data_IF_121957015456
#
_entry.id   IF_121957015456
#
_cell.length_a   1.000
_cell.length_b   1.000
_cell.length_c   1.000
_cell.angle_alpha   90.00
_cell.angle_beta   90.00
_cell.angle_gamma   90.00
#
_symmetry.space_group_name_H-M   'P 1'
#
loop_
_entity.id
_entity.type
_entity.pdbx_description
1 polymer ?
#
# COMPACT_ATOMS: atom_id res chain seq x y z
N UNK A 1 -0.01 -7.37 23.05
CA UNK A 1 0.54 -6.03 23.19
C UNK A 1 1.88 -6.01 21.92
N UNK A 2 1.60 -5.62 20.63
CA UNK A 2 2.52 -5.25 19.36
C UNK A 2 3.61 -4.30 19.92
N UNK A 3 4.56 -4.21 19.22
CA UNK A 3 5.41 -3.18 18.77
C UNK A 3 5.03 -2.21 17.60
N UNK A 4 4.22 -1.01 18.13
CA UNK A 4 3.47 -0.41 17.36
C UNK A 4 4.46 1.01 16.66
N UNK A 5 5.43 1.53 17.02
CA UNK A 5 6.96 1.48 16.24
C UNK A 5 8.23 1.61 17.34
N UNK A 6 9.18 1.51 16.58
CA UNK A 6 10.79 1.76 16.75
C UNK A 6 11.73 3.09 17.05
N UNK A 7 11.84 3.32 18.05
CA UNK A 7 12.49 4.99 18.44
C UNK A 7 14.06 4.55 18.17
N UNK A 8 14.38 5.26 17.21
CA UNK A 8 15.90 6.08 16.86
C UNK A 8 16.01 7.05 17.37
N UNK A 9 16.55 7.21 18.53
CA UNK A 9 17.80 9.03 18.70
C UNK A 9 18.73 8.98 17.73
N UNK A 10 18.61 10.38 16.98
CA UNK A 10 19.32 11.25 16.69
C UNK A 10 19.60 12.59 16.74
N UNK A 11 20.82 13.18 16.64
CA UNK A 11 21.68 14.01 16.93
C UNK A 11 21.05 15.20 16.22
N UNK A 12 20.40 14.97 14.98
CA UNK A 12 19.97 16.09 13.53
C UNK A 12 18.22 16.25 14.26
N UNK A 13 17.23 15.25 14.68
CA UNK A 13 15.80 15.73 14.57
C UNK A 13 15.16 15.50 16.17
N UNK A 14 15.96 14.63 16.74
CA UNK A 14 15.69 13.67 18.30
C UNK A 14 15.49 12.60 18.21
N UNK A 15 14.38 12.33 18.64
CA UNK A 15 13.96 11.22 18.39
C UNK A 15 12.82 10.58 16.92
N UNK A 16 13.22 9.85 16.34
CA UNK A 16 12.96 9.51 14.91
C UNK A 16 11.78 8.46 15.14
N UNK A 17 10.91 8.10 15.34
CA UNK A 17 9.77 7.16 14.91
C UNK A 17 10.00 6.43 14.11
N UNK A 18 9.73 4.92 13.41
CA UNK A 18 9.85 4.30 12.61
C UNK A 18 8.78 3.49 12.82
N UNK A 19 7.59 3.82 12.14
CA UNK A 19 5.72 3.13 12.68
C UNK A 19 6.07 1.48 11.62
N UNK A 20 5.50 0.45 12.77
CA UNK A 20 5.89 -0.76 12.34
C UNK A 20 3.73 -1.74 12.44
N UNK A 21 3.83 -2.81 12.09
CA UNK A 21 2.73 -3.47 12.04
C UNK A 21 2.69 -3.97 13.23
N UNK A 22 1.36 -4.79 13.82
CA UNK A 22 1.30 -5.54 15.00
C UNK A 22 2.35 -6.39 15.71
N UNK A 23 3.01 -6.83 14.55
CA UNK A 23 4.55 -7.84 14.57
C UNK A 23 5.44 -7.40 14.38
N UNK A 24 5.47 -5.52 14.73
CA UNK A 24 6.64 -5.31 15.22
C UNK A 24 7.96 -5.04 13.65
N UNK A 25 7.20 -5.48 12.09
CA UNK A 25 7.50 -5.22 10.90
C UNK A 25 7.21 -4.25 10.45
N UNK A 26 8.22 -3.75 9.67
CA UNK A 26 8.46 -2.51 8.82
C UNK A 26 8.54 -2.25 7.33
N UNK A 27 7.47 -1.85 6.85
CA UNK A 27 7.32 -1.55 5.52
C UNK A 27 8.58 -1.09 4.43
N UNK A 28 9.39 -2.11 3.79
CA UNK A 28 10.15 -1.07 2.86
C UNK A 28 10.03 -0.64 1.66
N UNK A 29 9.99 0.18 1.24
CA UNK A 29 10.03 0.99 0.16
C UNK A 29 11.06 0.35 -0.76
N UNK A 30 10.67 -0.40 -1.85
CA UNK A 30 11.23 -0.39 -2.70
C UNK A 30 11.23 0.35 -3.63
N UNK A 31 12.53 1.50 -4.08
CA UNK A 31 12.32 2.35 -5.21
C UNK A 31 12.33 1.63 -6.73
N UNK A 32 11.87 2.18 -7.43
CA UNK A 32 11.53 2.08 -9.29
C UNK A 32 12.63 1.14 -9.33
N UNK A 33 12.42 -0.17 -10.02
CA UNK A 33 13.35 -1.28 -10.24
C UNK A 33 14.65 -0.72 -11.65
N UNK A 34 13.91 0.90 -11.99
CA UNK A 34 14.98 0.90 -13.33
C UNK A 34 16.11 1.98 -12.13
N UNK A 35 15.79 2.21 -11.08
CA UNK A 35 17.16 2.81 -10.06
C UNK A 35 17.84 1.47 -9.44
N UNK A 36 17.20 0.41 -9.45
CA UNK A 36 17.63 -0.80 -9.06
C UNK A 36 18.94 -1.66 -10.53
N UNK A 37 18.53 -1.06 -11.66
CA UNK A 37 18.68 -1.52 -13.23
C UNK A 37 20.59 -1.53 -12.22
N UNK A 38 20.54 -2.47 -11.98
CA UNK A 38 22.26 -3.73 -11.30
C UNK A 38 23.42 -3.09 -12.03
N UNK A 39 23.48 -2.22 -12.60
CA UNK A 39 25.21 -2.73 -13.76
C UNK A 39 25.71 -1.56 -13.35
N UNK A 40 25.56 -0.42 -12.32
CA UNK A 40 26.91 -0.09 -12.37
C UNK A 40 26.64 1.57 -10.63
N UNK A 41 25.58 1.29 -9.68
CA UNK A 41 26.00 2.26 -8.53
C UNK A 41 26.22 1.67 -7.43
N UNK A 42 25.42 0.42 -7.18
CA UNK A 42 25.39 -0.07 -5.93
C UNK A 42 26.56 -1.09 -5.51
N UNK A 43 26.96 -1.98 -6.41
CA UNK A 43 27.64 -3.11 -6.27
C UNK A 43 29.09 -2.61 -6.71
N UNK A 44 29.89 -3.06 -5.24
CA UNK A 44 30.99 -2.92 -5.78
C UNK A 44 31.96 -4.24 -5.03
N UNK A 45 32.46 -5.00 -6.14
CA UNK A 45 33.32 -6.12 -5.59
C UNK A 45 34.19 -5.70 -4.66
N UNK A 46 34.25 -6.39 -2.98
CA UNK A 46 35.13 -6.40 -1.94
C UNK A 46 36.62 -6.81 -2.18
N UNK A 47 36.51 -7.43 -3.35
CA UNK A 47 38.31 -7.61 -3.85
C UNK A 47 38.86 -6.46 -4.49
N UNK A 48 38.05 -5.98 -5.64
CA UNK A 48 37.96 -4.67 -6.31
C UNK A 48 38.46 -3.97 -5.71
N UNK A 49 38.18 -3.63 -4.43
CA UNK A 49 38.01 -2.99 -2.99
C UNK A 49 39.61 -2.83 -2.14
N UNK A 50 39.74 -3.91 -2.21
CA UNK A 50 40.90 -4.53 -1.50
C UNK A 50 42.17 -4.20 -2.50
N UNK A 51 42.06 -4.43 -3.48
CA UNK A 51 42.74 -4.19 -4.62
C UNK A 51 43.49 -2.96 -5.36
N UNK A 52 42.35 -2.17 -4.50
CA UNK A 52 42.50 -0.54 -5.07
C UNK A 52 42.31 -0.54 -6.21
N UNK A 53 41.17 -1.28 -7.44
CA UNK A 53 40.61 -0.73 -8.37
C UNK A 53 39.73 0.13 -8.41
N UNK A 54 39.04 0.51 -6.94
CA UNK A 54 38.12 1.38 -6.71
C UNK A 54 38.49 2.62 -6.74
N UNK A 55 37.56 3.59 -7.64
CA UNK A 55 37.98 5.31 -6.89
C UNK A 55 37.80 5.65 -6.09
N UNK A 56 38.07 6.64 -5.45
CA UNK A 56 37.09 7.29 -3.84
C UNK A 56 36.53 7.79 -3.76
N UNK A 57 35.97 8.44 -5.19
CA UNK A 57 35.35 9.34 -5.20
C UNK A 57 33.98 8.11 -5.48
N UNK A 58 33.91 6.84 -5.62
CA UNK A 58 32.84 5.90 -6.05
C UNK A 58 32.85 5.36 -4.26
N UNK A 59 33.34 5.55 -2.89
CA UNK A 59 33.47 5.52 -1.74
C UNK A 59 33.00 6.27 -0.98
N UNK A 60 34.01 7.38 -1.19
CA UNK A 60 33.36 8.33 -0.17
C UNK A 60 32.03 9.51 0.16
N UNK A 61 31.96 9.18 1.11
CA UNK A 61 30.80 9.49 1.28
C UNK A 61 29.51 8.79 1.44
N UNK A 62 29.85 7.56 1.32
CA UNK A 62 28.90 6.50 0.53
C UNK A 62 28.68 5.62 2.49
N UNK A 63 27.71 5.44 2.56
CA UNK A 63 27.44 3.99 3.74
C UNK A 63 27.23 2.56 2.40
N UNK A 64 28.61 1.65 3.11
CA UNK A 64 28.61 0.60 2.49
C UNK A 64 28.03 -0.42 3.49
N UNK A 65 27.56 -1.76 2.41
CA UNK A 65 27.21 -3.18 3.12
C UNK A 65 27.88 -3.92 2.85
N UNK A 66 28.33 -4.69 3.84
CA UNK A 66 29.25 -5.99 3.19
C UNK A 66 28.10 -7.48 3.10
N UNK A 67 28.15 -8.05 1.94
CA UNK A 67 27.41 -8.92 1.86
C UNK A 67 27.64 -9.82 0.64
N UNK A 68 26.37 -11.26 0.75
CA UNK A 68 26.81 -11.99 0.08
C UNK A 68 25.91 -12.22 -1.15
N UNK A 69 26.49 -11.90 -2.21
CA UNK A 69 24.88 -12.17 -3.48
C UNK A 69 25.68 -13.73 -4.47
N UNK A 70 26.60 -14.87 -3.53
CA UNK A 70 26.50 -15.82 -4.43
C UNK A 70 25.77 -17.05 -4.02
N UNK A 71 25.25 -17.53 -4.89
CA UNK A 71 23.79 -18.19 -5.39
C UNK A 71 23.76 -19.63 -3.93
N UNK A 72 25.06 -19.87 -3.96
CA UNK A 72 25.58 -21.11 -2.92
C UNK A 72 25.45 -20.39 -1.65
N UNK A 73 25.58 -19.31 -1.35
CA UNK A 73 25.30 -19.19 0.25
C UNK A 73 24.37 -18.87 0.41
N UNK A 74 23.07 -19.17 -0.25
CA UNK A 74 21.43 -19.09 0.32
C UNK A 74 20.81 -17.76 0.37
N UNK A 75 21.29 -16.45 0.46
CA UNK A 75 20.65 -15.48 0.74
C UNK A 75 19.77 -14.81 -0.26
N UNK A 76 19.29 -15.36 -0.81
CA UNK A 76 18.66 -14.95 -2.00
C UNK A 76 16.98 -14.79 -1.91
N UNK A 77 16.54 -14.16 -1.59
CA UNK A 77 15.73 -13.80 -0.97
C UNK A 77 14.30 -13.61 -2.61
N UNK A 78 12.82 -13.99 -1.84
CA UNK A 78 12.02 -12.95 -3.07
C UNK A 78 11.22 -11.65 -2.55
N UNK A 79 10.92 -10.75 -2.99
CA UNK A 79 10.59 -9.56 -2.83
C UNK A 79 9.45 -9.22 -4.18
N UNK A 80 8.72 -8.35 -3.98
CA UNK A 80 7.69 -7.55 -4.60
C UNK A 80 8.02 -7.39 -5.97
N UNK A 81 9.15 -6.92 -5.87
CA UNK A 81 9.54 -6.14 -6.73
C UNK A 81 10.78 -6.84 -7.60
N UNK A 82 11.24 -8.24 -7.44
CA UNK A 82 12.56 -8.84 -7.92
C UNK A 82 12.52 -10.97 -7.26
N UNK A 83 12.00 -11.63 -7.89
CA UNK A 83 12.19 -12.49 -7.41
C UNK A 83 13.30 -12.95 -7.19
N UNK A 84 14.68 -12.78 -6.96
CA UNK A 84 15.76 -13.62 -6.71
C UNK A 84 16.73 -11.91 -6.24
N UNK A 85 16.29 -11.54 -5.02
CA UNK A 85 17.62 -10.40 -4.50
C UNK A 85 18.05 -11.17 -3.60
N UNK A 86 18.87 -10.75 -3.71
CA UNK A 86 20.56 -10.32 -2.59
C UNK A 86 19.64 -10.07 -1.06
N UNK A 87 19.87 -10.96 0.39
CA UNK A 87 19.51 -10.55 1.02
C UNK A 87 20.31 -9.00 1.55
N UNK A 88 21.30 -8.70 1.25
CA UNK A 88 22.02 -7.99 1.58
C UNK A 88 21.53 -6.48 0.92
N UNK A 89 20.82 -6.49 -0.03
CA UNK A 89 20.13 -5.41 -0.76
C UNK A 89 18.76 -5.09 -0.12
N UNK A 90 18.32 -6.32 0.70
CA UNK A 90 16.76 -6.02 1.15
C UNK A 90 17.14 -5.11 2.43
N UNK A 91 18.56 -5.18 3.48
CA UNK A 91 19.03 -4.63 4.44
C UNK A 91 19.29 -2.98 3.70
N UNK A 92 19.93 -2.80 2.30
CA UNK A 92 20.13 -1.30 2.05
C UNK A 92 19.24 -0.79 1.67
N UNK A 93 18.07 -1.41 1.12
CA UNK A 93 16.54 -1.11 0.66
C UNK A 93 15.81 -0.21 2.23
N UNK A 94 16.12 -0.89 3.25
CA UNK A 94 15.60 -1.08 4.49
C UNK A 94 16.24 0.52 4.90
N UNK A 95 17.47 0.01 4.93
CA UNK A 95 18.36 1.54 5.25
C UNK A 95 17.88 2.57 4.66
N UNK A 96 17.52 2.89 3.37
CA UNK A 96 17.61 3.69 2.40
C UNK A 96 16.24 4.37 2.34
N UNK A 97 15.31 3.17 3.19
CA UNK A 97 13.64 4.10 3.45
C UNK A 97 13.95 4.67 4.91
N UNK A 98 14.81 4.24 5.70
CA UNK A 98 14.74 5.27 7.08
C UNK A 98 15.52 6.44 6.64
N UNK A 99 16.80 6.45 5.79
CA UNK A 99 17.24 7.75 5.88
C UNK A 99 16.63 8.60 5.12
N UNK A 100 15.76 8.26 4.34
CA UNK A 100 14.47 8.53 3.65
C UNK A 100 13.59 9.23 4.25
N UNK A 101 13.04 8.68 5.08
CA UNK A 101 12.22 9.24 5.93
C UNK A 101 12.74 9.95 7.09
N UNK A 102 14.18 9.95 7.63
CA UNK A 102 14.46 10.64 8.39
C UNK A 102 14.71 12.35 7.84
N UNK A 103 15.14 11.76 6.36
CA UNK A 103 15.15 13.46 5.91
C UNK A 103 13.89 13.86 5.13
N UNK A 104 13.01 13.27 5.11
CA UNK A 104 11.61 13.92 4.77
C UNK A 104 10.83 14.26 6.67
N UNK A 105 11.23 14.20 7.28
CA UNK A 105 10.32 14.50 8.54
C UNK A 105 11.35 15.82 9.10
N UNK A 106 12.45 15.57 8.77
CA UNK A 106 13.31 16.68 9.27
C UNK A 106 13.45 18.27 7.73
N UNK A 107 12.84 17.82 6.94
CA UNK A 107 13.24 18.54 5.96
C UNK A 107 11.85 19.23 6.08
N UNK A 108 10.49 18.78 6.58
CA UNK A 108 9.55 19.08 7.14
C UNK A 108 9.57 19.78 8.27
N UNK A 109 10.09 19.34 9.22
CA UNK A 109 10.02 20.03 10.72
C UNK A 109 11.15 21.83 10.58
N UNK A 110 11.61 22.14 9.31
CA UNK A 110 12.26 22.92 8.84
C UNK A 110 11.42 24.17 7.96
N UNK A 111 10.45 23.16 6.87
CA UNK A 111 9.38 24.16 6.46
C UNK A 111 8.49 24.72 7.75
N UNK A 112 8.36 23.94 8.56
CA UNK A 112 6.96 24.41 9.39
C UNK A 112 7.86 24.85 10.45
N UNK A 113 9.12 25.17 10.79
CA UNK A 113 9.88 26.44 11.68
C UNK A 113 9.98 27.61 11.01
N UNK A 114 10.12 27.18 9.78
CA UNK A 114 10.07 28.51 8.32
C UNK A 114 8.74 29.58 8.25
N UNK A 115 7.56 28.63 8.35
CA UNK A 115 6.15 29.27 8.47
C UNK A 115 5.79 30.03 10.11
N UNK A 116 6.19 29.17 11.40
CA UNK A 116 6.37 29.79 11.95
C UNK A 116 7.21 31.07 12.74
N UNK A 117 8.54 31.15 12.49
CA UNK A 117 9.44 32.04 12.51
C UNK A 117 8.91 33.15 11.73
N UNK A 118 8.50 33.10 10.12
CA UNK A 118 7.60 34.07 9.47
C UNK A 118 6.29 34.73 9.99
N UNK A 119 5.61 34.24 11.12
CA UNK A 119 4.57 34.68 11.47
C UNK A 119 4.84 35.40 12.88
N UNK A 120 5.80 34.83 13.46
CA UNK A 120 6.04 35.23 14.71
C UNK A 120 6.71 36.64 14.40
N UNK A 121 7.49 37.25 13.22
CA UNK A 121 8.02 38.14 12.19
C UNK A 121 7.11 39.46 12.13
N UNK A 122 5.24 38.94 12.44
CA UNK A 122 4.58 39.56 11.60
C UNK A 122 4.40 39.87 10.32
N UNK A 123 4.92 38.45 9.23
CA UNK A 123 4.69 38.54 7.74
C UNK A 123 3.19 37.97 8.17
N UNK A 124 2.43 38.03 6.66
CA UNK A 124 1.21 37.81 6.77
C UNK A 124 0.60 36.18 6.30
N UNK A 125 -0.41 35.83 6.37
CA UNK A 125 0.11 34.03 6.21
C UNK A 125 0.30 33.79 5.22
N UNK A 126 0.18 34.48 3.69
CA UNK A 126 0.44 34.12 2.59
C UNK A 126 2.39 34.54 2.82
N UNK A 127 2.70 35.30 3.21
CA UNK A 127 3.94 35.41 3.25
C UNK A 127 4.92 34.44 3.93
N UNK A 128 4.14 33.46 5.23
CA UNK A 128 4.79 32.72 5.63
C UNK A 128 4.42 31.57 5.15
N UNK A 129 3.68 31.76 4.29
CA UNK A 129 3.15 30.19 3.60
C UNK A 129 4.29 30.23 2.28
N UNK A 130 4.56 31.37 1.52
CA UNK A 130 5.77 31.01 0.77
C UNK A 130 6.77 31.06 1.52
N UNK A 131 7.10 31.83 2.45
CA UNK A 131 8.64 31.00 3.74
C UNK A 131 8.42 29.47 3.73
N UNK A 132 7.31 28.91 3.75
CA UNK A 132 6.98 27.66 4.00
C UNK A 132 7.69 26.77 2.89
N UNK A 133 6.93 27.06 1.52
CA UNK A 133 7.38 26.89 0.49
C UNK A 133 8.59 26.79 0.21
N UNK A 134 9.74 27.82 0.34
CA UNK A 134 11.22 27.78 -0.08
C UNK A 134 11.45 26.26 0.37
N UNK A 135 11.39 25.93 1.51
CA UNK A 135 11.93 24.46 2.10
C UNK A 135 11.85 23.72 1.24
N UNK A 136 12.91 22.81 0.51
CA UNK A 136 12.85 22.04 -0.16
C UNK A 136 12.68 20.62 0.75
N UNK A 137 11.35 20.17 0.46
CA UNK A 137 11.17 18.60 0.82
C UNK A 137 11.65 17.53 0.68
N UNK A 138 12.62 16.90 1.03
CA UNK A 138 13.60 15.79 0.69
C UNK A 138 13.21 14.61 1.22
N UNK A 139 13.07 13.16 0.29
CA UNK A 139 13.47 12.51 1.12
C UNK A 139 11.44 12.01 0.40
N UNK A 140 11.36 10.53 1.61
CA UNK A 140 9.58 9.64 1.28
C UNK A 140 9.20 9.80 3.12
N UNK A 141 8.27 9.84 3.24
CA UNK A 141 7.80 9.55 4.79
C UNK A 141 7.79 7.77 4.78
N UNK A 142 7.48 7.04 5.71
CA UNK A 142 7.31 6.03 5.97
C UNK A 142 6.06 5.50 5.60
N UNK A 143 5.80 4.28 5.02
CA UNK A 143 4.36 3.55 4.25
C UNK A 143 3.50 3.30 5.96
N UNK A 144 2.31 3.66 5.65
CA UNK A 144 1.81 3.59 6.73
C UNK A 144 0.66 2.60 6.76
N UNK A 145 0.90 1.51 7.77
CA UNK A 145 -0.37 0.45 7.65
C UNK A 145 -0.40 0.22 8.96
N UNK A 146 -1.19 1.09 9.43
CA UNK A 146 -2.01 1.03 11.01
C UNK A 146 -2.47 -0.13 11.33
N UNK A 147 -3.00 -0.70 12.09
CA UNK A 147 -4.68 -1.39 13.17
C UNK A 147 -5.58 -0.82 12.76
N UNK A 148 -5.11 0.98 12.94
CA UNK A 148 -6.98 1.63 12.21
C UNK A 148 -7.16 1.57 10.81
N UNK A 149 -5.86 0.94 10.05
CA UNK A 149 -6.57 1.07 8.52
C UNK A 149 -7.29 -0.09 8.36
N UNK A 150 -6.82 -1.53 9.07
CA UNK A 150 -7.83 -2.93 8.89
C UNK A 150 -9.08 -2.65 9.71
N UNK A 151 -9.40 -2.21 10.47
CA UNK A 151 -10.35 -1.59 11.30
C UNK A 151 -11.25 -0.90 10.16
N UNK A 152 -10.90 0.36 9.27
CA UNK A 152 -11.47 0.71 8.60
C UNK A 152 -11.69 0.30 6.98
N UNK A 153 -10.75 -0.95 6.82
CA UNK A 153 -10.85 -1.82 5.57
C UNK A 153 -11.77 -2.79 5.90
N UNK A 154 -12.34 -3.41 7.09
CA UNK A 154 -13.44 -4.30 7.61
C UNK A 154 -14.78 -3.56 7.52
N UNK A 155 -14.54 -2.01 8.16
CA UNK A 155 -16.38 -1.61 8.10
C UNK A 155 -16.15 -1.33 6.82
N UNK A 156 -15.53 -1.17 5.87
CA UNK A 156 -15.42 -0.43 4.47
C UNK A 156 -16.32 -1.75 3.80
N UNK A 157 -15.75 -3.03 3.83
CA UNK A 157 -16.02 -4.45 3.48
C UNK A 157 -17.70 -4.69 4.36
N UNK A 158 -17.70 -4.38 5.36
CA UNK A 158 -19.25 -4.71 5.45
C UNK A 158 -20.24 -4.08 5.12
N UNK A 159 -20.01 -2.65 4.83
CA UNK A 159 -20.63 -2.02 4.61
C UNK A 159 -21.06 -2.08 2.62
N UNK A 160 -19.91 -2.27 2.39
CA UNK A 160 -19.95 -2.67 0.68
C UNK A 160 -20.60 -3.79 0.48
N UNK A 161 -20.38 -4.83 1.57
CA UNK A 161 -21.81 -6.05 1.60
C UNK A 161 -22.98 -5.98 1.48
N UNK A 162 -23.45 -5.07 2.57
CA UNK A 162 -24.55 -5.15 3.17
C UNK A 162 -25.41 -4.21 1.51
N UNK A 163 -24.51 -2.98 0.99
CA UNK A 163 -25.34 -2.45 -0.18
C UNK A 163 -25.53 -3.29 -1.56
N UNK A 164 -24.34 -3.98 -1.47
CA UNK A 164 -24.37 -5.20 -2.79
C UNK A 164 -26.00 -5.65 -2.04
N UNK A 165 -26.11 -6.29 -1.01
CA UNK A 165 -27.19 -7.47 -0.79
C UNK A 165 -28.41 -6.61 -0.85
N UNK A 166 -28.25 -5.33 -0.60
CA UNK A 166 -29.59 -4.40 -0.49
C UNK A 166 -30.39 -3.83 -2.02
N UNK A 167 -29.41 -4.03 -2.59
CA UNK A 167 -29.34 -3.78 -4.43
C UNK A 167 -29.47 -4.98 -4.91
N UNK A 168 -29.27 -6.24 -4.70
CA UNK A 168 -29.34 -7.33 -4.95
C UNK A 168 -31.29 -7.64 -4.78
N UNK A 169 -32.02 -7.04 -3.76
CA UNK A 169 -33.42 -7.64 -3.83
C UNK A 169 -34.03 -6.62 -4.54
N UNK A 170 -33.43 -5.42 -4.92
CA UNK A 170 -34.18 -4.63 -5.67
C UNK A 170 -33.97 -4.26 -7.26
N UNK A 171 -33.09 -4.45 -7.46
CA UNK A 171 -32.00 -4.52 -8.92
C UNK A 171 -32.04 -5.76 -9.94
N UNK A 172 -32.09 -5.73 -11.06
CA UNK A 172 -31.82 -7.08 -11.36
C UNK A 172 -30.22 -7.68 -11.81
N UNK A 173 -30.01 -8.36 -11.81
CA UNK A 173 -28.65 -9.01 -12.42
C UNK A 173 -26.98 -8.02 -12.82
N UNK A 174 -27.38 -7.33 -13.98
CA UNK A 174 -27.26 -6.80 -14.64
C UNK A 174 -26.71 -4.86 -13.92
N UNK A 175 -27.60 -4.19 -13.47
CA UNK A 175 -27.28 -3.25 -12.64
C UNK A 175 -26.11 -3.84 -11.35
N UNK A 176 -26.33 -4.80 -10.58
CA UNK A 176 -25.89 -5.23 -9.84
C UNK A 176 -24.36 -5.44 -10.13
N UNK A 177 -24.19 -6.43 -11.67
CA UNK A 177 -22.65 -6.54 -11.63
C UNK A 177 -22.02 -5.23 -11.99
N UNK A 178 -22.93 -4.04 -12.59
CA UNK A 178 -22.57 -2.99 -13.16
C UNK A 178 -22.33 -1.98 -11.50
N UNK A 179 -22.48 -2.39 -10.67
CA UNK A 179 -22.50 -1.50 -9.27
C UNK A 179 -21.20 -2.29 -8.40
N UNK A 180 -21.37 -3.16 -8.66
CA UNK A 180 -20.06 -4.09 -8.22
C UNK A 180 -18.96 -3.79 -9.04
N UNK A 181 -18.35 -3.65 -10.14
CA UNK A 181 -17.39 -3.06 -10.77
C UNK A 181 -17.11 -2.00 -10.69
N UNK A 182 -17.71 -0.98 -10.51
CA UNK A 182 -17.63 0.46 -9.89
C UNK A 182 -17.07 0.77 -8.59
N UNK A 183 -17.86 -0.23 -7.99
CA UNK A 183 -17.01 -0.03 -6.31
C UNK A 183 -15.85 -0.62 -6.18
N UNK A 184 -15.39 -2.02 -6.97
CA UNK A 184 -13.95 -1.95 -6.68
C UNK A 184 -12.94 -1.24 -7.75
N UNK A 185 -13.35 -0.65 -8.64
CA UNK A 185 -12.59 0.19 -8.85
C UNK A 185 -12.45 1.61 -8.32
N UNK A 186 -13.31 1.99 -7.96
CA UNK A 186 -13.19 3.08 -7.01
C UNK A 186 -12.63 2.78 -5.67
N UNK A 187 -12.80 1.66 -5.01
CA UNK A 187 -11.62 1.31 -3.92
C UNK A 187 -10.48 1.02 -4.76
N UNK A 188 -10.16 0.75 -5.47
CA UNK A 188 -8.66 0.70 -6.07
C UNK A 188 -8.43 2.08 -6.48
N UNK A 189 -8.84 2.90 -7.18
CA UNK A 189 -8.72 4.12 -7.35
C UNK A 189 -8.44 4.94 -5.71
N UNK A 190 -9.26 4.73 -5.34
CA UNK A 190 -9.13 5.35 -3.41
C UNK A 190 -7.38 4.44 -3.04
N UNK A 191 -7.45 3.57 -3.11
CA UNK A 191 -6.23 2.91 -2.52
C UNK A 191 -4.72 3.43 -3.41
N UNK A 192 -5.03 3.88 -4.94
CA UNK A 192 -3.59 4.35 -5.66
C UNK A 192 -3.98 5.60 -4.70
N UNK A 193 -4.56 6.57 -4.42
CA UNK A 193 -4.67 8.06 -4.45
C UNK A 193 -4.05 7.78 -2.60
N UNK A 194 -4.81 7.45 -1.95
CA UNK A 194 -4.04 7.09 -0.54
C UNK A 194 -2.50 6.98 -0.36
N UNK A 195 -1.96 6.13 -1.10
CA UNK A 195 -0.65 5.61 -1.74
C UNK A 195 -0.01 6.59 -2.40
N UNK A 196 -0.08 7.26 -2.86
CA UNK A 196 0.34 8.39 -4.19
C UNK A 196 0.21 9.14 -2.77
N UNK A 197 -0.65 10.16 -2.41
CA UNK A 197 -0.86 11.29 -1.72
C UNK A 197 -0.13 11.51 0.37
N UNK A 198 -0.41 10.39 0.86
CA UNK A 198 -0.74 10.01 1.93
C UNK A 198 0.71 8.68 2.34
N UNK A 199 1.12 7.86 1.26
CA UNK A 199 2.25 6.97 1.57
C UNK A 199 1.15 5.66 2.85
N UNK A 200 -0.17 6.09 2.72
CA UNK A 200 -0.89 5.18 3.43
C UNK A 200 -1.00 3.72 2.55
N UNK A 201 -0.98 2.25 2.89
CA UNK A 201 -1.25 1.00 2.47
C UNK A 201 -2.75 1.33 2.77
N UNK A 202 -4.09 0.85 2.11
CA UNK A 202 -5.04 0.60 1.56
C UNK A 202 -5.38 -0.76 0.90
N UNK A 203 -5.49 -1.93 1.13
CA UNK A 203 -5.84 -3.11 0.47
C UNK A 203 -7.41 -3.30 0.10
N UNK A 204 -7.71 -2.96 -0.89
CA UNK A 204 -9.06 -3.23 -1.85
C UNK A 204 -9.03 -4.23 -1.78
N UNK A 205 -8.31 -5.61 -2.11
CA UNK A 205 -8.23 -6.69 -2.36
C UNK A 205 -9.42 -7.15 -1.63
N UNK A 206 -9.19 -7.40 0.08
CA UNK A 206 -10.44 -7.78 0.47
C UNK A 206 -11.76 -7.64 0.59
N UNK A 207 -11.82 -6.77 0.23
CA UNK A 207 -13.68 -5.63 -0.33
C UNK A 207 -13.36 -6.44 -1.16
N UNK A 208 -12.63 -6.27 -2.35
CA UNK A 208 -12.99 -6.60 -3.27
C UNK A 208 -13.55 -8.15 -3.48
N UNK A 209 -12.96 -9.19 -3.22
CA UNK A 209 -12.90 -10.53 -3.24
C UNK A 209 -14.28 -10.82 -2.51
N UNK A 210 -14.31 -9.94 -1.50
CA UNK A 210 -15.55 -10.69 -0.26
C UNK A 210 -17.08 -10.16 -1.05
N UNK A 211 -17.30 -8.56 -1.01
CA UNK A 211 -18.05 -8.65 -2.04
C UNK A 211 -18.38 -9.42 -3.33
N UNK A 212 -17.44 -9.86 -4.27
CA UNK A 212 -17.69 -10.57 -5.41
C UNK A 212 -18.13 -11.66 -4.89
N UNK A 213 -17.90 -12.35 -3.40
CA UNK A 213 -18.57 -13.59 -3.01
C UNK A 213 -19.78 -13.43 -2.87
N UNK A 214 -20.42 -12.44 -2.41
CA UNK A 214 -21.43 -11.72 -1.74
C UNK A 214 -22.49 -11.52 -3.17
N UNK A 215 -22.14 -10.70 -3.78
CA UNK A 215 -22.81 -10.79 -4.87
C UNK A 215 -23.12 -12.23 -5.83
N UNK A 216 -21.75 -12.99 -5.79
CA UNK A 216 -22.47 -14.39 -6.09
C UNK A 216 -23.62 -15.37 -5.75
N UNK A 217 -22.95 -15.37 -4.45
CA UNK A 217 -24.14 -16.13 -3.24
C UNK A 217 -25.69 -15.94 -3.74
N UNK A 218 -25.60 -14.16 -3.48
CA UNK A 218 -26.95 -13.41 -3.76
C UNK A 218 -27.51 -13.94 -5.32
N UNK A 219 -27.03 -13.68 -6.13
CA UNK A 219 -26.86 -14.25 -7.28
C UNK A 219 -27.89 -15.93 -7.54
N UNK A 220 -27.04 -16.29 -7.27
CA UNK A 220 -27.64 -17.81 -7.06
C UNK A 220 -28.30 -18.32 -5.84
N UNK A 221 -28.89 -17.34 -5.30
CA UNK A 221 -30.09 -17.82 -3.89
C UNK A 221 -31.09 -17.70 -5.62
N UNK A 222 -31.12 -15.96 -5.71
CA UNK A 222 -32.45 -15.46 -6.46
C UNK A 222 -32.63 -16.19 -8.12
N UNK A 223 -31.22 -17.37 -8.11
CA UNK A 223 -31.59 -18.11 -9.66
C UNK A 223 -32.47 -19.27 -8.64
N UNK A 224 -32.15 -19.71 -7.79
CA UNK A 224 -32.63 -21.15 -7.17
C UNK A 224 -33.89 -20.68 -6.76
N UNK A 225 -34.19 -19.42 -6.37
CA UNK A 225 -35.52 -19.07 -6.22
C UNK A 225 -36.65 -19.03 -7.48
N UNK A 226 -36.33 -18.09 -8.33
CA UNK A 226 -36.60 -17.87 -9.53
C UNK A 226 -37.41 -19.75 -10.36
N UNK A 227 -35.95 -20.83 -10.22
CA UNK A 227 -36.26 -21.85 -10.95
C UNK A 227 -37.49 -22.63 -10.02
N UNK A 228 -37.23 -22.52 -8.48
CA UNK A 228 -38.45 -23.10 -7.64
C UNK A 228 -39.78 -22.69 -7.87
N UNK A 229 -39.68 -20.68 -8.07
CA UNK A 229 -40.93 -20.49 -8.44
C UNK A 229 -41.48 -21.06 -9.91
N UNK A 230 -40.84 -20.89 -10.99
CA UNK A 230 -41.14 -21.67 -11.99
C UNK A 230 -41.90 -22.90 -12.08
N UNK A 231 -41.14 -23.57 -11.49
CA UNK A 231 -41.43 -25.44 -11.05
C UNK A 231 -42.43 -25.45 -10.40
N UNK A 232 -42.88 -24.59 -9.54
CA UNK A 232 -44.07 -24.30 -8.69
C UNK A 232 -45.38 -24.35 -9.58
N UNK A 233 -44.81 -22.68 -10.13
CA UNK A 233 -46.48 -22.51 -11.24
C UNK A 233 -46.51 -23.51 -12.55
N UNK A 234 -45.17 -24.33 -12.94
CA UNK A 234 -45.72 -25.53 -13.63
C UNK A 234 -46.55 -26.59 -13.31
N UNK A 235 -46.09 -26.82 -12.13
CA UNK A 235 -46.64 -27.56 -11.09
C UNK A 235 -48.37 -27.44 -11.19
N UNK A 236 -48.48 -26.25 -10.62
CA UNK A 236 -50.02 -25.77 -10.70
C UNK A 236 -50.76 -26.10 -12.16
N UNK A 237 -50.42 -25.78 -13.10
CA UNK A 237 -50.87 -25.33 -14.14
C UNK A 237 -50.79 -26.77 -14.83
N UNK A 238 -49.87 -27.91 -15.02
CA UNK A 238 -49.65 -28.87 -14.89
C UNK A 238 -51.40 -30.40 -14.33
N UNK A 239 -51.81 -29.57 -13.05
CA UNK A 239 -52.81 -29.92 -12.61
C UNK A 239 -54.30 -29.33 -13.62
N UNK A 240 -54.46 -28.59 -14.26
CA UNK A 240 -55.90 -28.23 -14.99
C UNK A 240 -55.19 -28.02 -16.43
N UNK A 241 -54.09 -27.98 -17.14
CA UNK A 241 -54.09 -28.69 -18.53
C UNK A 241 -53.79 -29.73 -18.89
N UNK A 242 -54.26 -30.22 -20.18
CA UNK A 242 -54.28 -31.71 -20.58
C UNK A 242 -52.48 -31.71 -21.15
N UNK A 243 -51.93 -32.63 -20.80
CA UNK A 243 -50.28 -32.78 -20.90
C UNK A 243 -49.75 -32.83 -22.14
N UNK A 244 -50.29 -32.39 -23.08
CA UNK A 244 -50.51 -31.56 -24.55
C UNK A 244 -50.11 -30.25 -24.97
N UNK A 245 -50.65 -29.70 -23.81
CA UNK A 245 -50.18 -28.14 -24.02
C UNK A 245 -49.79 -27.46 -23.20
N UNK A 246 -48.75 -28.42 -22.28
CA UNK A 246 -47.71 -28.20 -21.07
C UNK A 246 -46.26 -28.50 -21.68
#
# INVERSE_FOLDING_TARGET
NGVEEIIIQTKAIGNAAIPTDENGRVWIYYGESDSIKKEKRYYVSAADIIKGRVGKERLQGKLGILGTSATGLKDIRFTPVEDRMPGVEIHANLIDTVISAILYYTSKKNSDIAYNKAIKNGMTEEEAQNAKNKVKITGSPFLKSGTNMKFYEGIFTILLGLFITISALRFGPIVNISLLVSFIGAAFYISLKLFLEEKTLFDPTFAGVSTFLIYFGNTFANYLRDANEKKQIRGAFSQYLSPALV
#
